data_IF_285679317071
#
_entry.id   IF_285679317071
#
_cell.length_a   1.000
_cell.length_b   1.000
_cell.length_c   1.000
_cell.angle_alpha   90.00
_cell.angle_beta   90.00
_cell.angle_gamma   90.00
#
_symmetry.space_group_name_H-M   'P 1'
#
loop_
_entity.id
_entity.type
_entity.pdbx_description
1 polymer ?
#
# COMPACT_ATOMS: atom_id res chain seq x y z
N UNK A 1 36.67 18.23 -13.32
CA UNK A 1 36.21 19.27 -13.92
C UNK A 1 34.88 19.44 -14.07
N UNK A 2 34.14 20.14 -13.37
CA UNK A 2 32.57 20.18 -13.68
C UNK A 2 32.70 20.78 -14.58
N UNK A 3 31.76 20.82 -15.90
CA UNK A 3 31.82 21.76 -17.33
C UNK A 3 31.08 22.96 -16.76
N UNK A 4 31.63 24.13 -16.31
CA UNK A 4 30.94 25.17 -15.83
C UNK A 4 29.86 25.88 -16.92
N UNK A 5 29.32 25.35 -18.31
CA UNK A 5 28.96 25.74 -19.16
C UNK A 5 27.64 24.95 -19.46
N UNK A 6 27.27 24.04 -18.41
CA UNK A 6 25.66 23.54 -18.34
C UNK A 6 25.17 24.56 -17.59
N UNK A 7 23.98 25.19 -18.06
CA UNK A 7 23.03 26.58 -17.45
C UNK A 7 22.19 25.26 -16.51
N UNK A 8 22.14 26.29 -15.59
CA UNK A 8 21.83 25.36 -13.84
C UNK A 8 19.93 25.39 -14.39
N UNK A 9 19.42 24.27 -14.17
CA UNK A 9 18.14 23.82 -14.46
C UNK A 9 17.01 24.83 -14.15
N UNK A 10 17.38 24.83 -12.72
CA UNK A 10 16.10 26.63 -12.32
C UNK A 10 16.72 27.95 -13.29
N UNK A 11 17.76 28.12 -14.18
CA UNK A 11 17.75 29.29 -14.69
C UNK A 11 17.28 29.19 -15.65
N UNK A 12 16.94 28.03 -16.61
CA UNK A 12 15.97 27.35 -17.36
C UNK A 12 14.41 27.58 -17.52
N UNK A 13 14.00 27.56 -16.15
CA UNK A 13 12.59 27.56 -15.84
C UNK A 13 11.92 25.70 -15.95
N UNK A 14 13.17 24.83 -15.65
CA UNK A 14 12.48 23.48 -15.18
C UNK A 14 12.39 23.66 -13.77
N UNK A 15 10.98 22.39 -14.22
CA UNK A 15 10.42 22.02 -12.74
C UNK A 15 11.18 21.69 -11.65
N UNK A 16 11.99 20.98 -12.05
CA UNK A 16 12.81 20.11 -11.07
C UNK A 16 14.47 20.09 -11.17
N UNK A 17 14.70 20.68 -10.08
CA UNK A 17 16.72 20.59 -10.35
C UNK A 17 17.40 18.93 -11.43
N UNK A 18 16.43 18.33 -11.19
CA UNK A 18 17.07 16.95 -12.21
C UNK A 18 16.43 16.50 -13.58
N UNK A 19 15.41 17.68 -14.19
CA UNK A 19 14.91 17.75 -15.16
C UNK A 19 15.64 17.91 -16.21
N UNK A 20 16.04 16.85 -16.76
CA UNK A 20 17.44 17.37 -18.22
C UNK A 20 18.30 17.17 -17.52
N UNK A 21 18.83 16.51 -16.49
CA UNK A 21 20.11 16.02 -16.38
C UNK A 21 19.64 14.32 -16.17
N UNK A 22 21.15 14.05 -17.13
CA UNK A 22 21.43 12.57 -16.68
C UNK A 22 21.86 12.13 -15.35
N UNK A 23 21.53 10.57 -15.21
CA UNK A 23 21.54 10.16 -13.60
C UNK A 23 22.80 9.62 -13.71
N UNK A 24 23.45 10.38 -12.63
CA UNK A 24 25.37 10.04 -12.73
C UNK A 24 25.42 8.69 -12.03
N UNK A 25 24.72 8.42 -11.43
CA UNK A 25 24.91 6.98 -10.45
C UNK A 25 23.70 6.17 -10.30
N UNK A 26 23.88 5.07 -10.14
CA UNK A 26 22.77 4.41 -10.02
C UNK A 26 21.53 4.11 -8.70
N UNK A 27 20.70 4.12 -8.62
CA UNK A 27 20.16 4.44 -7.05
C UNK A 27 20.59 3.31 -6.45
N UNK A 28 20.37 3.64 -4.78
CA UNK A 28 21.14 2.73 -4.05
C UNK A 28 19.79 1.93 -2.92
N UNK A 29 19.02 1.59 -3.80
CA UNK A 29 18.00 0.83 -3.90
C UNK A 29 17.87 -0.02 -3.21
N UNK A 30 18.27 -0.72 -2.26
CA UNK A 30 18.08 -2.28 -1.29
C UNK A 30 17.05 -2.78 -1.86
N UNK A 31 16.76 -4.29 -1.17
CA UNK A 31 15.89 -4.98 -1.35
C UNK A 31 14.54 -4.30 -0.34
N UNK A 32 15.14 -3.76 1.06
CA UNK A 32 14.33 -3.30 1.80
C UNK A 32 13.23 -2.48 1.38
N UNK A 33 13.68 -1.45 0.30
CA UNK A 33 12.35 -0.42 -0.39
C UNK A 33 11.19 -1.61 -1.08
N UNK A 34 11.59 -2.61 -1.59
CA UNK A 34 10.66 -3.63 -1.83
C UNK A 34 9.63 -3.88 -0.97
N UNK A 35 10.09 -4.15 -0.01
CA UNK A 35 9.46 -4.81 1.09
C UNK A 35 8.55 -3.98 2.30
N UNK A 36 9.38 -2.21 2.00
CA UNK A 36 8.79 -1.53 2.86
C UNK A 36 7.89 -1.14 1.55
N UNK A 37 7.79 -1.01 0.30
CA UNK A 37 6.83 -0.62 -0.67
C UNK A 37 5.60 -1.70 -0.20
N UNK A 38 6.08 -3.26 -0.49
CA UNK A 38 4.77 -4.05 0.03
C UNK A 38 4.07 -3.68 1.13
N UNK A 39 4.46 -3.54 1.85
CA UNK A 39 3.81 -3.74 3.43
C UNK A 39 3.37 -2.68 3.35
N UNK A 40 3.82 -1.69 3.35
CA UNK A 40 2.40 -0.09 3.30
C UNK A 40 1.94 -0.07 2.35
N UNK A 41 1.68 -0.27 0.76
CA UNK A 41 0.74 -0.51 0.19
C UNK A 41 -0.33 -1.96 0.70
N UNK A 42 -0.10 -2.61 1.42
CA UNK A 42 -0.81 -3.91 1.88
C UNK A 42 -2.03 -3.47 3.17
N UNK A 43 -1.02 -2.41 3.85
CA UNK A 43 -1.54 -2.66 5.21
C UNK A 43 -2.74 -1.15 5.18
N UNK A 44 -2.33 -0.05 3.80
CA UNK A 44 -3.09 0.96 3.69
C UNK A 44 -4.53 0.23 2.64
N UNK A 45 -4.14 -0.31 1.52
CA UNK A 45 -5.19 -1.22 1.27
C UNK A 45 -5.92 -1.86 2.27
N UNK A 46 -5.76 -2.86 2.90
CA UNK A 46 -6.13 -3.60 3.68
C UNK A 46 -7.19 -2.59 4.36
N UNK A 47 -6.93 -1.67 5.35
CA UNK A 47 -7.22 -0.54 5.91
C UNK A 47 -8.75 0.08 5.35
N UNK A 48 -8.15 0.38 3.93
CA UNK A 48 -9.12 1.04 3.32
C UNK A 48 -10.23 0.31 2.75
N UNK A 49 -10.05 -1.00 2.51
CA UNK A 49 -11.20 -2.26 2.31
C UNK A 49 -12.11 -2.38 3.64
N UNK A 50 -11.21 -2.39 4.83
CA UNK A 50 -11.86 -2.56 6.10
C UNK A 50 -12.40 -1.94 6.65
N UNK A 51 -12.30 -0.09 6.45
CA UNK A 51 -13.40 0.71 6.55
C UNK A 51 -14.69 0.82 5.21
N UNK A 52 -14.43 0.53 4.08
CA UNK A 52 -15.41 0.18 3.27
C UNK A 52 -16.44 -0.91 3.71
N UNK A 53 -15.83 -1.73 3.99
CA UNK A 53 -16.56 -3.06 4.66
C UNK A 53 -17.51 -3.02 6.35
N UNK A 54 -17.00 -2.17 6.52
CA UNK A 54 -17.33 -1.77 7.76
C UNK A 54 -18.86 -0.70 7.85
N UNK A 55 -18.48 -0.04 7.10
CA UNK A 55 -19.65 1.39 6.73
C UNK A 55 -21.09 0.79 5.88
N UNK A 56 -20.27 0.48 4.65
CA UNK A 56 -21.04 -0.30 3.53
C UNK A 56 -21.53 -1.86 3.49
N UNK A 57 -20.93 -2.68 4.09
CA UNK A 57 -20.90 -3.91 4.43
C UNK A 57 -21.72 -4.70 5.14
N UNK A 58 -22.46 -5.68 4.92
CA UNK A 58 -23.40 -6.48 6.07
C UNK A 58 -22.52 -6.51 7.56
N UNK A 59 -23.50 -6.29 8.54
CA UNK A 59 -22.94 -7.13 10.00
C UNK A 59 -22.29 -7.55 10.28
N UNK A 60 -21.84 -9.02 9.90
CA UNK A 60 -21.27 -9.26 10.11
C UNK A 60 -19.06 -8.86 10.05
N UNK A 61 -19.19 -7.91 8.87
CA UNK A 61 -17.71 -7.22 9.22
C UNK A 61 -17.38 -6.14 10.01
N UNK A 62 -18.49 -5.78 10.90
CA UNK A 62 -18.14 -5.08 12.42
C UNK A 62 -18.31 -6.16 13.18
N UNK A 63 -18.26 -7.28 13.47
CA UNK A 63 -17.63 -8.35 14.57
C UNK A 63 -16.08 -8.75 13.78
N UNK A 64 -15.73 -8.77 12.50
CA UNK A 64 -14.28 -8.57 11.73
C UNK A 64 -13.46 -7.75 12.27
N UNK A 65 -14.34 -6.37 12.68
CA UNK A 65 -13.66 -5.07 12.86
C UNK A 65 -12.76 -5.05 13.57
N UNK A 66 -12.23 -5.75 14.99
CA UNK A 66 -11.25 -5.28 15.72
C UNK A 66 -10.05 -6.20 15.61
N UNK A 67 -10.20 -7.41 14.82
CA UNK A 67 -9.25 -8.33 14.56
C UNK A 67 -8.71 -7.71 12.81
N UNK A 68 -9.14 -7.09 12.26
CA UNK A 68 -8.88 -6.30 10.98
C UNK A 68 -7.80 -5.48 11.20
N UNK A 69 -8.43 -3.97 12.31
CA UNK A 69 -7.49 -3.38 13.23
C UNK A 69 -6.61 -3.79 13.41
N UNK A 70 -6.65 -5.05 14.31
CA UNK A 70 -5.18 -5.53 14.96
C UNK A 70 -4.25 -5.67 13.75
N UNK A 71 -4.56 -6.25 12.75
CA UNK A 71 -4.26 -7.28 12.17
C UNK A 71 -3.53 -5.89 10.91
N UNK A 72 -4.03 -4.71 10.71
CA UNK A 72 -3.73 -3.86 10.24
C UNK A 72 -2.52 -2.78 11.15
N UNK A 73 -2.69 -2.64 12.33
CA UNK A 73 -1.78 -2.83 13.15
C UNK A 73 -0.32 -3.22 12.95
N UNK A 74 -0.23 -4.31 12.88
CA UNK A 74 0.59 -5.64 13.19
C UNK A 74 1.50 -5.04 11.74
N UNK A 75 0.49 -5.14 10.35
CA UNK A 75 1.49 -5.30 9.42
C UNK A 75 2.00 -3.51 9.23
N UNK A 76 1.51 -2.01 9.89
CA UNK A 76 1.84 -1.13 9.93
C UNK A 76 2.89 -1.02 10.78
N UNK A 77 3.01 -1.54 11.42
CA UNK A 77 4.21 -1.39 12.57
C UNK A 77 5.55 -2.44 11.62
N UNK A 78 5.26 -3.20 10.97
CA UNK A 78 6.50 -3.82 10.10
C UNK A 78 6.78 -2.79 9.21
N UNK A 79 5.79 -2.30 8.54
CA UNK A 79 5.93 -1.28 7.40
C UNK A 79 7.30 0.09 7.79
N UNK A 80 6.56 0.46 9.40
CA UNK A 80 7.49 1.87 9.75
C UNK A 80 8.34 1.55 10.35
N UNK A 81 9.22 -0.46 10.31
CA UNK A 81 10.27 -0.45 10.98
C UNK A 81 11.42 -0.94 9.77
N UNK A 82 10.83 -1.28 8.39
CA UNK A 82 11.41 -1.11 7.10
C UNK A 82 11.78 0.16 6.65
N UNK A 83 11.11 1.31 7.13
CA UNK A 83 11.15 2.79 6.62
C UNK A 83 11.99 3.20 7.42
N UNK A 84 12.45 3.15 8.76
CA UNK A 84 13.25 3.50 9.50
C UNK A 84 14.49 2.70 9.08
N UNK A 85 14.44 1.65 9.20
CA UNK A 85 15.92 1.04 8.79
C UNK A 85 16.39 1.53 7.15
N UNK A 86 15.39 1.50 6.06
CA UNK A 86 15.37 2.23 4.68
C UNK A 86 16.40 3.82 4.52
N UNK A 87 15.99 4.55 5.89
CA UNK A 87 16.32 5.73 5.79
C UNK A 87 18.10 5.80 6.30
N UNK A 88 18.41 4.85 6.88
CA UNK A 88 19.71 4.68 6.82
C UNK A 88 20.34 5.52 8.30
N UNK A 89 19.91 6.27 8.96
CA UNK A 89 20.26 7.31 10.17
C UNK A 89 18.46 7.38 10.49
N UNK A 90 18.38 6.11 11.45
CA UNK A 90 17.07 6.30 12.31
C UNK A 90 16.14 8.15 12.71
N UNK A 91 17.31 9.19 13.16
CA UNK A 91 17.23 10.31 13.40
C UNK A 91 16.30 11.26 12.25
N UNK A 92 16.97 11.21 11.47
CA UNK A 92 16.44 11.44 10.18
C UNK A 92 15.15 11.44 9.96
N UNK A 93 14.07 10.37 10.39
CA UNK A 93 12.68 10.31 10.25
C UNK A 93 12.10 11.29 11.10
N UNK A 94 12.72 11.62 12.44
CA UNK A 94 12.09 12.72 12.92
C UNK A 94 12.20 13.54 12.71
N UNK A 95 13.20 14.39 11.53
CA UNK A 95 13.37 15.12 10.65
C UNK A 95 12.16 15.41 9.64
N UNK A 96 12.06 14.24 9.01
CA UNK A 96 10.81 14.78 8.14
C UNK A 96 9.73 14.69 8.39
N UNK A 97 9.68 14.50 9.49
CA UNK A 97 8.13 14.97 10.30
C UNK A 97 8.06 16.20 10.47
N UNK A 98 9.33 16.70 10.57
CA UNK A 98 9.54 18.47 11.24
C UNK A 98 8.84 19.43 11.08
N UNK A 99 8.06 19.36 9.29
CA UNK A 99 7.23 20.78 8.54
C UNK A 99 6.59 19.85 7.76
N UNK A 100 5.57 19.88 7.58
CA UNK A 100 4.72 19.44 6.84
C UNK A 100 4.42 20.24 5.44
N UNK A 101 5.04 19.97 3.97
CA UNK A 101 5.12 20.49 2.90
C UNK A 101 4.17 19.66 2.28
N UNK A 102 2.69 20.36 1.93
CA UNK A 102 2.10 19.77 0.87
C UNK A 102 1.89 19.61 -0.64
N UNK A 103 3.04 20.21 -1.11
CA UNK A 103 3.54 20.13 -2.50
C UNK A 103 4.54 19.09 -2.26
N UNK A 104 4.58 18.46 -1.57
CA UNK A 104 6.26 16.93 -0.98
C UNK A 104 5.31 16.12 -1.26
N UNK A 105 5.11 15.14 -2.25
CA UNK A 105 4.36 13.80 -2.11
C UNK A 105 5.42 13.28 -0.85
N UNK A 106 6.26 12.95 -0.87
CA UNK A 106 6.80 12.75 0.75
C UNK A 106 6.37 13.03 1.57
N UNK A 107 6.58 14.35 1.72
CA UNK A 107 6.39 14.86 2.96
C UNK A 107 5.06 14.79 3.27
N UNK A 108 3.94 14.91 2.38
CA UNK A 108 2.47 14.42 2.94
C UNK A 108 2.18 13.11 3.11
N UNK A 109 3.38 12.27 2.50
CA UNK A 109 3.08 10.63 2.85
C UNK A 109 3.60 10.48 4.28
N UNK A 110 4.72 10.60 4.79
CA UNK A 110 4.73 10.55 5.72
C UNK A 110 4.24 11.03 6.91
N UNK A 111 3.46 11.85 6.83
CA UNK A 111 2.48 12.75 7.93
C UNK A 111 1.40 12.00 7.78
N UNK A 112 0.70 11.10 6.34
CA UNK A 112 -0.20 10.36 6.43
C UNK A 112 0.05 9.51 6.81
N UNK A 113 1.01 8.39 7.23
CA UNK A 113 1.41 7.13 7.47
C UNK A 113 2.01 7.60 9.08
N UNK A 114 1.98 8.65 9.94
CA UNK A 114 2.40 8.77 10.89
C UNK A 114 1.12 8.71 11.57
N UNK A 115 0.19 9.74 10.71
CA UNK A 115 -1.14 9.80 11.33
C UNK A 115 -2.44 8.55 11.45
N UNK A 116 -2.10 7.93 10.22
CA UNK A 116 -2.68 6.82 10.18
C UNK A 116 -2.47 5.50 10.99
N UNK A 117 -0.83 5.57 11.27
CA UNK A 117 -0.30 4.11 12.24
C UNK A 117 -0.70 4.74 13.54
N UNK A 118 -0.69 6.41 14.29
CA UNK A 118 -1.37 6.83 15.79
C UNK A 118 -2.62 6.20 15.47
N UNK A 119 -3.56 7.05 14.82
CA UNK A 119 -4.96 6.53 14.96
C UNK A 119 -5.11 5.22 15.03
N UNK A 120 -4.34 4.44 14.12
CA UNK A 120 -5.08 2.72 14.20
C UNK A 120 -4.42 2.60 15.50
N UNK A 121 -3.08 2.77 16.03
CA UNK A 121 -2.74 2.04 17.46
C UNK A 121 -3.75 2.68 18.56
N UNK A 122 -4.16 3.60 18.73
CA UNK A 122 -5.64 4.44 19.35
C UNK A 122 -6.46 3.48 19.32
N UNK A 123 -7.38 3.08 18.11
CA UNK A 123 -8.61 2.39 17.91
C UNK A 123 -8.01 0.77 18.36
N UNK A 124 -7.35 0.47 18.46
CA UNK A 124 -6.87 -0.69 18.29
C UNK A 124 -6.44 -1.07 20.00
N UNK A 125 -5.94 -0.23 20.59
CA UNK A 125 -5.55 0.13 22.10
C UNK A 125 -7.12 0.46 22.88
N UNK A 126 -8.08 1.10 22.46
CA UNK A 126 -9.02 1.06 23.01
C UNK A 126 -10.10 0.44 22.92
N UNK A 127 -9.78 -0.65 21.85
CA UNK A 127 -10.52 -1.49 21.62
C UNK A 127 -10.55 -2.71 22.80
N UNK A 128 -9.41 -2.64 22.88
CA UNK A 128 -8.63 -3.99 23.79
C UNK A 128 -8.39 -3.89 25.02
N UNK A 129 -8.71 -2.36 25.59
CA UNK A 129 -8.56 -1.61 26.87
C UNK A 129 -10.44 -1.96 27.60
N UNK A 130 -10.95 -1.66 26.46
CA UNK A 130 -12.41 -2.09 26.65
C UNK A 130 -13.08 -3.31 26.78
N UNK A 131 -12.72 -3.96 26.13
CA UNK A 131 -12.45 -5.88 26.37
C UNK A 131 -12.00 -6.27 27.75
N UNK A 132 -11.24 -5.78 28.11
CA UNK A 132 -10.18 -6.10 29.73
C UNK A 132 -11.08 -5.30 30.59
N UNK A 133 -11.62 -4.40 30.45
CA UNK A 133 -12.16 -3.39 31.36
C UNK A 133 -13.92 -4.07 31.64
N UNK A 134 -14.56 -4.72 30.95
CA UNK A 134 -15.75 -5.41 30.81
C UNK A 134 -15.22 -6.46 31.50
N UNK A 135 -14.38 -7.48 30.93
CA UNK A 135 -14.06 -8.86 31.81
C UNK A 135 -13.77 -8.57 33.16
N UNK A 136 -13.02 -7.43 33.45
CA UNK A 136 -12.76 -7.14 35.07
C UNK A 136 -13.46 -6.30 36.26
N UNK A 137 -14.34 -5.94 35.57
CA UNK A 137 -15.18 -4.95 35.89
C UNK A 137 -14.71 -3.87 36.74
N UNK A 138 -13.34 -3.20 35.57
CA UNK A 138 -12.78 -2.30 36.44
C UNK A 138 -13.65 -1.04 36.19
N UNK A 139 -12.42 0.01 36.89
CA UNK A 139 -13.38 1.50 36.58
C UNK A 139 -13.73 2.58 36.01
N UNK A 140 -13.26 1.87 34.88
CA UNK A 140 -13.56 1.85 33.69
C UNK A 140 -14.95 1.51 32.91
N UNK A 141 -15.10 0.36 33.40
CA UNK A 141 -16.68 -0.23 32.70
C UNK A 141 -17.43 0.56 32.46
N UNK A 142 -17.94 1.58 33.03
CA UNK A 142 -19.26 2.16 33.58
C UNK A 142 -18.65 3.60 32.09
N UNK A 143 -17.77 3.30 31.58
CA UNK A 143 -17.30 4.22 30.40
C UNK A 143 -17.53 3.68 29.19
N UNK A 144 -17.78 2.21 28.93
CA UNK A 144 -17.35 1.54 27.93
C UNK A 144 -18.18 2.45 26.36
N UNK A 145 -19.18 3.33 26.62
CA UNK A 145 -20.12 3.55 25.59
C UNK A 145 -19.64 4.72 24.93
N UNK A 146 -18.21 5.59 25.97
CA UNK A 146 -17.61 6.45 25.90
C UNK A 146 -16.41 6.30 24.80
N UNK A 147 -16.29 4.75 25.50
CA UNK A 147 -14.98 4.14 25.03
C UNK A 147 -15.15 4.05 23.38
N UNK A 148 -16.40 3.23 23.07
CA UNK A 148 -16.87 2.97 21.58
C UNK A 148 -16.81 4.10 21.16
N UNK A 149 -17.10 5.02 20.87
CA UNK A 149 -17.46 5.92 20.35
C UNK A 149 -16.14 6.57 19.59
N UNK A 150 -14.86 6.85 21.06
CA UNK A 150 -13.83 7.14 20.78
C UNK A 150 -13.31 6.21 20.23
N UNK A 151 -13.09 4.83 19.78
CA UNK A 151 -12.68 3.66 19.08
C UNK A 151 -12.93 3.93 17.79
N UNK A 152 -14.51 4.38 17.32
CA UNK A 152 -15.03 4.73 15.93
C UNK A 152 -14.75 5.98 15.37
N UNK A 153 -14.05 7.02 16.16
CA UNK A 153 -13.09 8.55 15.65
C UNK A 153 -12.36 7.89 15.40
N UNK A 154 -11.28 7.16 15.92
CA UNK A 154 -9.96 6.49 15.77
C UNK A 154 -10.27 6.25 14.40
N UNK A 155 -10.98 5.00 14.28
CA UNK A 155 -10.94 4.20 13.11
C UNK A 155 -11.20 5.00 12.21
N UNK A 156 -11.98 6.16 11.86
CA UNK A 156 -12.84 6.63 10.58
C UNK A 156 -11.02 7.59 10.35
N UNK A 157 -10.73 7.59 11.53
CA UNK A 157 -9.42 8.91 11.16
C UNK A 157 -8.31 7.97 10.66
N UNK A 158 -8.18 6.96 11.19
CA UNK A 158 -7.43 5.74 10.61
C UNK A 158 -7.93 5.37 8.84
N UNK A 159 -8.69 5.21 8.75
CA UNK A 159 -9.17 5.33 7.21
C UNK A 159 -8.94 6.53 6.43
N UNK A 160 -9.29 7.58 6.87
CA UNK A 160 -8.41 8.39 6.12
C UNK A 160 -7.26 9.01 5.84
N UNK A 161 -6.79 8.36 6.96
CA UNK A 161 -5.15 8.30 7.03
C UNK A 161 -4.22 7.37 5.57
N UNK A 162 -5.46 6.49 5.92
CA UNK A 162 -5.14 5.09 4.93
C UNK A 162 -5.16 5.85 3.20
N UNK A 163 -6.08 6.22 3.03
CA UNK A 163 -6.52 6.95 1.85
C UNK A 163 -6.02 7.76 1.12
N UNK A 164 -4.74 8.43 2.25
CA UNK A 164 -3.07 9.37 2.02
C UNK A 164 -2.23 8.13 1.28
N UNK A 165 -2.06 7.33 2.94
CA UNK A 165 -0.85 6.43 2.28
C UNK A 165 -0.86 5.51 1.63
N UNK A 166 -1.93 5.00 0.80
CA UNK A 166 -2.10 4.11 -0.58
C UNK A 166 -1.90 5.00 -1.90
N UNK A 167 -1.98 6.28 -1.64
CA UNK A 167 -1.70 6.89 -3.16
C UNK A 167 -0.28 7.32 -3.11
N UNK A 168 0.19 7.87 -1.96
CA UNK A 168 1.39 8.71 -2.30
C UNK A 168 2.62 8.03 -2.59
N UNK A 169 2.70 6.32 -2.49
CA UNK A 169 4.04 5.84 -2.70
C UNK A 169 3.63 6.30 -4.25
N UNK A 170 2.93 5.37 -4.55
CA UNK A 170 2.71 5.89 -6.30
C UNK A 170 2.92 7.03 -7.23
N UNK A 171 2.90 8.17 -6.43
CA UNK A 171 2.94 9.67 -6.66
C UNK A 171 4.48 9.75 -6.50
N UNK A 172 4.93 9.80 -5.59
CA UNK A 172 6.31 9.92 -4.77
C UNK A 172 7.36 8.99 -6.02
N UNK A 173 7.14 7.78 -6.21
CA UNK A 173 7.77 6.69 -7.22
C UNK A 173 7.77 7.78 -8.76
N UNK A 174 6.60 8.14 -9.31
CA UNK A 174 6.44 8.85 -10.12
C UNK A 174 7.19 10.63 -10.41
N UNK A 175 7.25 10.80 -9.25
CA UNK A 175 7.93 11.99 -9.10
C UNK A 175 9.51 11.98 -9.29
N UNK A 176 10.06 10.92 -9.00
CA UNK A 176 11.93 10.91 -8.78
C UNK A 176 12.29 10.86 -10.24
N UNK A 177 13.61 11.22 -10.12
CA UNK A 177 14.37 11.14 -11.55
C UNK A 177 14.53 9.60 -12.34
N UNK A 178 13.90 8.65 -11.60
CA UNK A 178 14.16 7.42 -12.40
C UNK A 178 14.06 7.22 -13.51
N UNK A 179 15.05 6.52 -14.06
CA UNK A 179 14.26 6.25 -15.31
C UNK A 179 13.59 5.09 -15.60
N UNK A 180 12.19 5.36 -16.33
CA UNK A 180 11.22 3.90 -16.89
C UNK A 180 10.09 4.12 -15.47
N UNK A 181 10.27 4.75 -14.47
CA UNK A 181 9.17 5.13 -13.31
C UNK A 181 9.21 7.00 -13.68
N UNK A 182 9.78 7.51 -14.03
CA UNK A 182 9.36 8.71 -13.98
C UNK A 182 8.42 9.36 -14.67
N UNK A 183 7.67 10.49 -14.30
CA UNK A 183 6.65 10.91 -14.84
C UNK A 183 5.42 9.76 -15.50
N UNK A 184 5.37 8.65 -14.82
CA UNK A 184 4.75 7.48 -15.34
C UNK A 184 3.55 8.06 -14.69
N UNK A 185 2.30 8.20 -15.39
CA UNK A 185 1.11 8.77 -14.83
C UNK A 185 0.08 7.34 -14.02
N UNK A 186 0.51 6.26 -14.93
CA UNK A 186 -0.43 5.36 -14.59
C UNK A 186 0.00 4.41 -13.30
N UNK A 187 0.96 5.34 -12.29
CA UNK A 187 1.95 4.30 -11.53
C UNK A 187 1.10 4.13 -10.25
N UNK A 188 0.41 5.39 -9.97
CA UNK A 188 -0.37 5.35 -8.81
C UNK A 188 -1.84 4.48 -9.29
N UNK A 189 -2.58 4.72 -10.50
CA UNK A 189 -3.66 3.81 -10.23
C UNK A 189 -3.05 2.37 -10.13
N UNK A 190 -2.28 2.36 -11.06
CA UNK A 190 -1.67 0.61 -10.69
C UNK A 190 -1.30 0.61 -9.11
N UNK A 191 -0.72 1.07 -8.52
CA UNK A 191 -0.27 0.94 -6.91
C UNK A 191 -1.33 0.57 -6.34
N UNK A 192 -2.31 1.80 -6.74
CA UNK A 192 -3.52 1.93 -5.73
C UNK A 192 -4.60 0.36 -5.93
N UNK A 193 -4.91 0.22 -7.48
CA UNK A 193 -5.76 -1.11 -7.20
C UNK A 193 -5.16 -2.24 -6.70
N UNK A 194 -3.64 -2.50 -6.75
CA UNK A 194 -3.40 -3.65 -6.65
C UNK A 194 -2.91 -3.56 -5.04
N UNK A 195 -2.60 -2.81 -4.42
CA UNK A 195 -3.06 -2.35 -2.86
C UNK A 195 -4.60 -3.12 -2.51
N UNK A 196 -5.46 -2.56 -2.69
CA UNK A 196 -7.12 -2.65 -2.52
C UNK A 196 -6.92 -4.17 -3.00
N UNK A 197 -6.43 -4.79 -3.66
CA UNK A 197 -6.92 -6.00 -4.19
C UNK A 197 -5.67 -7.25 -3.11
N UNK A 198 -4.60 -6.99 -2.74
CA UNK A 198 -3.76 -7.61 -1.83
C UNK A 198 -4.50 -7.80 -0.59
N UNK A 199 -5.33 -6.21 -0.19
CA UNK A 199 -6.06 -5.78 1.03
C UNK A 199 -7.72 -7.10 0.73
N UNK A 200 -7.73 -7.03 0.00
CA UNK A 200 -9.02 -7.97 -0.17
C UNK A 200 -8.85 -9.35 0.07
N UNK A 201 -7.80 -9.80 -0.59
CA UNK A 201 -7.27 -11.15 -0.39
C UNK A 201 -6.84 -11.73 0.63
N UNK A 202 -5.98 -10.48 1.96
CA UNK A 202 -5.67 -10.69 3.38
C UNK A 202 -6.95 -10.74 4.07
N UNK A 203 -7.72 -10.27 3.40
CA UNK A 203 -9.35 -9.76 4.45
C UNK A 203 -9.63 -11.12 4.32
N UNK A 204 -10.17 -11.60 2.85
CA UNK A 204 -10.43 -12.96 2.53
C UNK A 204 -9.84 -14.12 3.67
N UNK A 205 -8.94 -14.23 3.67
CA UNK A 205 -7.69 -15.35 4.95
C UNK A 205 -7.93 -15.19 6.40
N UNK A 206 -7.86 -13.96 6.91
CA UNK A 206 -8.70 -13.47 7.55
C UNK A 206 -9.68 -13.78 7.82
N UNK A 207 -10.49 -13.25 6.98
CA UNK A 207 -12.08 -14.02 7.94
C UNK A 207 -11.96 -15.46 7.52
N UNK A 208 -12.05 -16.29 6.59
CA UNK A 208 -11.81 -17.52 6.99
C UNK A 208 -10.96 -18.07 8.18
N UNK A 209 -9.50 -17.63 8.03
CA UNK A 209 -9.15 -18.32 9.68
C UNK A 209 -10.04 -17.75 10.90
N UNK A 210 -10.90 -16.73 10.62
CA UNK A 210 -11.79 -16.58 11.74
C UNK A 210 -13.21 -17.16 11.79
N UNK A 211 -12.90 -18.41 10.97
CA UNK A 211 -14.04 -19.10 10.80
C UNK A 211 -15.34 -18.21 10.50
N UNK A 212 -15.35 -16.64 9.54
CA UNK A 212 -16.30 -16.20 9.10
C UNK A 212 -16.22 -16.78 7.72
N UNK A 213 -16.63 -17.58 6.93
CA UNK A 213 -17.08 -17.99 5.56
C UNK A 213 -17.86 -17.43 5.21
N UNK A 214 -18.54 -16.99 5.14
CA UNK A 214 -19.58 -16.12 4.89
C UNK A 214 -19.02 -14.51 4.17
N UNK A 215 -18.01 -13.76 4.54
CA UNK A 215 -17.47 -13.16 4.33
C UNK A 215 -16.67 -13.21 3.08
N UNK A 216 -15.90 -14.49 2.55
CA UNK A 216 -15.75 -14.56 1.25
C UNK A 216 -16.57 -14.32 0.47
N UNK A 217 -17.81 -15.15 0.80
CA UNK A 217 -18.58 -14.99 -0.34
C UNK A 217 -19.19 -13.36 -0.92
N UNK A 218 -19.33 -12.47 0.00
CA UNK A 218 -19.53 -10.97 0.00
C UNK A 218 -17.94 -10.33 -0.53
N UNK A 219 -16.73 -10.75 -0.78
CA UNK A 219 -15.28 -10.25 -1.06
C UNK A 219 -15.49 -10.51 -2.28
N UNK A 220 -16.00 -11.48 -2.95
CA UNK A 220 -15.91 -11.93 -4.63
C UNK A 220 -16.05 -11.09 -5.50
N UNK A 221 -17.27 -10.16 -5.24
CA UNK A 221 -17.19 -9.27 -6.22
C UNK A 221 -16.48 -8.35 -6.22
N UNK A 222 -15.94 -7.96 -5.26
CA UNK A 222 -14.88 -6.45 -5.24
C UNK A 222 -13.47 -6.95 -5.26
N UNK A 223 -13.38 -8.24 -5.04
CA UNK A 223 -12.20 -8.88 -5.65
C UNK A 223 -12.35 -8.93 -7.02
N UNK A 224 -12.94 -9.27 -8.03
CA UNK A 224 -12.88 -9.52 -9.44
C UNK A 224 -13.12 -7.83 -9.58
N UNK A 225 -13.88 -6.98 -9.61
CA UNK A 225 -13.74 -5.69 -9.92
C UNK A 225 -12.17 -5.06 -10.10
N UNK A 226 -11.49 -5.96 -8.23
CA UNK A 226 -10.35 -5.13 -8.62
C UNK A 226 -8.91 -5.61 -9.28
N UNK A 227 -8.85 -6.74 -9.37
CA UNK A 227 -8.64 -7.58 -10.48
C UNK A 227 -8.79 -6.76 -11.90
N UNK A 228 -9.65 -6.58 -12.50
CA UNK A 228 -10.32 -6.12 -13.54
C UNK A 228 -9.42 -4.88 -13.44
N UNK A 229 -9.68 -3.62 -12.33
CA UNK A 229 -8.85 -2.51 -12.22
C UNK A 229 -7.85 -2.87 -12.08
N UNK A 230 -6.53 -3.32 -11.15
CA UNK A 230 -5.18 -3.70 -11.51
C UNK A 230 -4.62 -3.67 -13.19
N UNK A 231 -5.48 -4.73 -13.39
CA UNK A 231 -4.96 -5.67 -15.04
C UNK A 231 -5.19 -4.09 -16.07
N UNK A 232 -6.29 -3.63 -15.97
CA UNK A 232 -6.69 -1.91 -16.63
C UNK A 232 -5.24 -1.13 -16.72
N UNK A 233 -5.24 -0.65 -14.78
CA UNK A 233 -4.10 0.32 -14.75
C UNK A 233 -2.96 -0.30 -15.26
N UNK A 234 -2.48 -1.48 -14.99
CA UNK A 234 -1.02 -2.09 -15.43
C UNK A 234 -1.01 -2.21 -17.36
N UNK A 235 -2.18 -2.88 -17.56
CA UNK A 235 -2.22 -2.44 -19.20
C UNK A 235 -1.83 -0.47 -19.46
N UNK A 236 -2.34 0.15 -18.69
CA UNK A 236 -2.02 1.74 -19.51
C UNK A 236 -0.70 2.35 -18.73
N UNK A 237 -0.26 1.47 -17.45
CA UNK A 237 1.41 1.54 -17.57
C UNK A 237 1.92 1.56 -18.32
N UNK A 238 2.15 0.10 -18.63
CA UNK A 238 3.00 -1.10 -19.59
C UNK A 238 2.75 -0.27 -20.52
N UNK A 239 1.62 0.28 -21.24
CA UNK A 239 2.16 1.39 -22.80
C UNK A 239 2.41 2.63 -22.28
N UNK A 240 2.76 3.64 -21.66
CA UNK A 240 3.40 4.07 -21.14
C UNK A 240 4.65 3.98 -21.12
N UNK A 241 5.19 3.45 -20.56
CA UNK A 241 6.85 2.97 -20.06
C UNK A 241 7.29 1.58 -21.31
N UNK A 242 6.42 1.10 -21.98
CA UNK A 242 6.97 0.43 -22.73
C UNK A 242 8.15 0.65 -23.74
N UNK A 243 8.25 2.32 -23.96
CA UNK A 243 8.98 2.37 -25.33
C UNK A 243 10.51 2.27 -24.68
N UNK A 244 10.75 3.41 -23.06
CA UNK A 244 11.84 3.03 -22.56
C UNK A 244 11.99 1.63 -21.53
N UNK A 245 11.12 1.14 -21.50
CA UNK A 245 11.75 -0.39 -20.86
C UNK A 245 11.77 -1.67 -22.27
N UNK A 246 11.56 -0.90 -23.20
CA UNK A 246 11.79 -2.15 -24.05
C UNK A 246 12.73 -2.73 -24.66
N UNK A 247 13.87 -2.18 -24.36
CA UNK A 247 15.44 -1.95 -24.65
C UNK A 247 16.03 -3.02 -23.57
N UNK A 248 15.43 -2.27 -22.39
CA UNK A 248 16.46 -3.12 -20.79
C UNK A 248 15.18 -4.65 -20.31
N UNK A 249 14.45 -4.82 -20.67
CA UNK A 249 13.40 -6.24 -20.63
C UNK A 249 13.10 -6.68 -21.39
N UNK A 250 13.21 -6.83 -22.31
CA UNK A 250 13.27 -8.01 -23.87
C UNK A 250 12.90 -9.33 -23.15
N UNK A 251 13.85 -9.59 -22.02
CA UNK A 251 13.22 -11.35 -21.74
C UNK A 251 12.87 -11.48 -20.64
N UNK A 252 12.71 -10.77 -19.30
CA UNK A 252 12.04 -10.70 -18.06
C UNK A 252 10.72 -9.66 -17.88
N UNK A 253 10.04 -9.21 -19.43
CA UNK A 253 9.03 -8.77 -19.52
C UNK A 253 8.02 -9.88 -18.89
N UNK A 254 8.51 -10.73 -19.99
CA UNK A 254 7.48 -11.61 -20.20
C UNK A 254 6.81 -12.28 -19.03
N UNK A 255 8.26 -12.67 -17.88
CA UNK A 255 7.53 -13.36 -16.61
C UNK A 255 6.86 -12.46 -15.56
N UNK A 256 7.24 -10.90 -15.92
CA UNK A 256 6.39 -10.10 -15.28
C UNK A 256 4.22 -9.97 -15.42
N UNK A 257 4.66 -10.12 -17.21
CA UNK A 257 3.02 -10.37 -17.29
C UNK A 257 2.64 -11.53 -17.05
N UNK A 258 3.09 -12.89 -17.46
CA UNK A 258 2.74 -14.06 -16.65
C UNK A 258 2.07 -13.94 -15.55
N UNK A 259 2.73 -13.49 -14.51
CA UNK A 259 2.46 -13.09 -12.94
C UNK A 259 1.72 -12.84 -13.31
N UNK A 260 1.21 -10.92 -13.73
CA UNK A 260 0.39 -10.45 -13.21
C UNK A 260 -1.23 -10.83 -14.22
N UNK A 261 -1.21 -11.21 -15.24
CA UNK A 261 -2.09 -11.52 -16.25
C UNK A 261 -2.90 -12.76 -15.80
N UNK A 262 -1.65 -13.76 -15.81
CA UNK A 262 -2.64 -15.30 -15.80
C UNK A 262 -2.25 -16.01 -14.22
N UNK A 263 -0.93 -16.04 -13.39
CA UNK A 263 -1.08 -16.22 -12.28
C UNK A 263 -1.87 -15.28 -10.90
N UNK A 264 -1.37 -14.20 -10.70
CA UNK A 264 -2.15 -12.92 -9.94
C UNK A 264 -3.38 -12.54 -10.68
N UNK A 265 -3.56 -12.98 -11.89
CA UNK A 265 -5.41 -12.68 -12.16
C UNK A 265 -5.69 -13.30 -12.89
N UNK A 266 -6.14 -13.95 -14.17
CA UNK A 266 -6.99 -15.24 -14.42
C UNK A 266 -7.04 -16.40 -13.13
N UNK A 267 -6.02 -17.08 -13.24
CA UNK A 267 -5.85 -18.00 -12.20
C UNK A 267 -6.19 -17.37 -10.93
N UNK A 268 -6.19 -16.55 -10.36
CA UNK A 268 -6.64 -16.06 -8.57
C UNK A 268 -8.13 -15.76 -9.36
N UNK A 269 -7.90 -15.42 -9.95
CA UNK A 269 -9.93 -15.05 -9.97
C UNK A 269 -10.94 -16.48 -10.45
N UNK A 270 -10.03 -17.17 -11.03
CA UNK A 270 -10.91 -18.22 -10.93
C UNK A 270 -10.84 -19.35 -10.11
N UNK A 271 -9.58 -19.40 -9.06
CA UNK A 271 -10.08 -20.06 -7.77
C UNK A 271 -10.78 -19.10 -7.09
N UNK A 272 -10.85 -17.93 -7.20
CA UNK A 272 -11.86 -17.03 -6.38
C UNK A 272 -13.09 -17.39 -5.74
N UNK A 273 -14.13 -18.60 -7.06
CA UNK A 273 -15.23 -18.79 -7.56
C UNK A 273 -15.15 -20.42 -6.95
N UNK A 274 -14.54 -20.66 -6.17
CA UNK A 274 -14.55 -22.23 -5.76
C UNK A 274 -14.52 -22.16 -4.25
N UNK A 275 -15.26 -21.33 -3.90
CA UNK A 275 -15.83 -21.23 -2.24
C UNK A 275 -14.74 -20.25 -1.26
N UNK A 276 -14.67 -20.74 0.01
CA UNK A 276 -13.65 -19.93 1.01
C UNK A 276 -12.20 -20.36 0.36
N UNK A 277 -11.95 -21.67 0.29
CA UNK A 277 -10.99 -22.32 0.40
C UNK A 277 -9.89 -22.08 -0.83
N UNK A 278 -10.90 -21.57 -1.97
CA UNK A 278 -10.08 -21.10 -3.53
C UNK A 278 -10.02 -19.34 -3.37
N UNK A 279 -11.10 -18.76 -2.62
CA UNK A 279 -10.89 -17.39 -2.36
C UNK A 279 -9.68 -17.02 -1.70
N UNK A 280 -9.07 -18.31 -0.41
CA UNK A 280 -7.83 -17.90 0.38
C UNK A 280 -6.44 -18.40 -0.55
N UNK A 281 -6.73 -18.87 -1.75
CA UNK A 281 -5.94 -19.62 -2.61
C UNK A 281 -5.38 -18.11 -3.34
N UNK A 282 -7.08 -17.47 -4.33
CA UNK A 282 -6.74 -16.35 -4.88
C UNK A 282 -5.79 -15.53 -4.00
N UNK A 283 -6.05 -14.82 -3.12
CA UNK A 283 -5.69 -13.69 -1.94
C UNK A 283 -4.27 -13.71 -1.69
N UNK A 284 -3.74 -15.71 -1.61
CA UNK A 284 -2.29 -15.67 -1.53
C UNK A 284 -1.30 -15.82 -2.57
N UNK A 285 -2.49 -16.10 -3.92
CA UNK A 285 -1.77 -15.58 -5.41
C UNK A 285 -1.34 -14.58 -5.47
N UNK A 286 -2.46 -13.48 -5.35
CA UNK A 286 -2.40 -11.89 -5.53
C UNK A 286 -1.44 -11.70 -4.70
N UNK A 287 -0.88 -11.86 -3.36
CA UNK A 287 0.30 -11.19 -2.48
C UNK A 287 1.61 -11.73 -2.58
N UNK A 288 1.61 -12.83 -3.24
CA UNK A 288 2.90 -13.20 -4.18
C UNK A 288 2.91 -12.54 -5.02
N UNK A 289 2.13 -12.38 -6.13
CA UNK A 289 2.29 -11.61 -7.16
C UNK A 289 2.79 -9.98 -6.84
N UNK A 290 1.99 -9.48 -6.00
CA UNK A 290 2.21 -7.89 -5.11
C UNK A 290 3.77 -7.92 -4.73
N UNK A 291 4.34 -9.16 -4.33
CA UNK A 291 5.75 -9.16 -3.97
C UNK A 291 6.58 -8.97 -5.39
N UNK A 292 6.39 -10.10 -6.35
CA UNK A 292 7.01 -10.05 -7.74
C UNK A 292 6.63 -8.34 -8.39
N UNK A 293 5.83 -7.95 -8.42
CA UNK A 293 5.65 -6.63 -8.96
C UNK A 293 6.87 -5.52 -8.01
N UNK A 294 6.75 -5.01 -7.20
CA UNK A 294 7.62 -4.39 -6.20
C UNK A 294 9.03 -5.01 -6.77
N UNK A 295 9.52 -6.35 -6.46
CA UNK A 295 10.28 -6.63 -7.70
C UNK A 295 11.04 -5.99 -8.95
N UNK A 296 10.06 -6.52 -9.55
CA UNK A 296 9.70 -5.34 -10.58
C UNK A 296 10.00 -4.16 -11.17
N UNK A 297 8.70 -3.27 -10.12
CA UNK A 297 9.14 -1.77 -10.30
C UNK A 297 10.66 -1.15 -9.73
N UNK A 298 10.81 -1.74 -8.87
CA UNK A 298 12.38 -0.96 -8.00
C UNK A 298 13.25 -1.16 -9.06
N UNK A 299 13.42 -2.96 -9.48
CA UNK A 299 14.60 -3.35 -10.28
C UNK A 299 14.26 -2.52 -11.55
N UNK A 300 13.70 -2.11 -12.07
CA UNK A 300 13.99 -1.26 -13.12
C UNK A 300 14.42 -0.36 -12.76
N UNK A 301 14.74 0.56 -12.43
CA UNK A 301 15.47 1.70 -12.09
C UNK A 301 16.66 1.41 -11.81
N UNK A 302 16.96 0.13 -11.67
CA UNK A 302 18.42 -0.62 -11.58
C UNK A 302 19.21 -0.91 -12.99
N UNK A 303 18.40 -1.31 -13.36
CA UNK A 303 19.06 -1.96 -15.08
C UNK A 303 18.96 -0.82 -16.36
N UNK A 304 18.40 0.06 -15.99
CA UNK A 304 18.91 1.43 -16.72
C UNK A 304 19.59 2.71 -16.74
#
# INVERSE_FOLDING_TARGET
>A
MTNMNNPKPWAEGHPSLYEGHDITHRPDWANIIVWDAFFNNLTAGFMVLTGIAWFAGPPLFAALLPFALTLALLIVIVDLVLLVFDLGDPPRFIHAMRVLHFTSPLSVGVWGLACYATCLGCAVGIYWLSVYSVATNDFLAPYIAWLDILMRLFTVLAFIGAVVVICYKGVAFSCTSQPGIRKARWLTSFMVSDALLMGCGLYAIMAACLGFWDACAYLLLPFIILEVARASAFSLLWMETAERARKVYSGENTLLRVWVYLIGGLLAAVLAFFGVYGMCAAGALVLLTGVFERYWLIGITKKI
#
